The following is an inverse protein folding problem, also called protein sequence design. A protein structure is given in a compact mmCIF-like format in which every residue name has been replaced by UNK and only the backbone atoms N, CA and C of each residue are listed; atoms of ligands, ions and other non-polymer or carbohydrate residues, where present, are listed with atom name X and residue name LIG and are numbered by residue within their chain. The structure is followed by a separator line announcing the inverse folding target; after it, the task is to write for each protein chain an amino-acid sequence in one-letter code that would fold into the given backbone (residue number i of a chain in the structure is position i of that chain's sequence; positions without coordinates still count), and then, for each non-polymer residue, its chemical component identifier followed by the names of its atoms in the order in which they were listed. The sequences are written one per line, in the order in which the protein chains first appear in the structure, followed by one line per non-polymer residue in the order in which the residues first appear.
data_IF_677110399486
#
_entry.id   IF_677110399486
#
_cell.length_a   1.000
_cell.length_b   1.000
_cell.length_c   1.000
_cell.angle_alpha   90.00
_cell.angle_beta   90.00
_cell.angle_gamma   90.00
#
_symmetry.space_group_name_H-M   'P 1'
#
loop_
_entity.id
_entity.type
_entity.pdbx_description
1 polymer ?
#
# COMPACT_ATOMS: atom_id res chain seq x y z
N UNK A 1 -3.48 -38.47 -16.90
CA UNK A 1 -2.73 -37.41 -17.63
C UNK A 1 -3.70 -36.36 -16.42
N UNK A 2 -5.33 -36.51 -16.32
CA UNK A 2 -6.46 -36.15 -16.00
C UNK A 2 -5.90 -35.66 -14.25
N UNK A 3 -5.23 -36.62 -13.76
CA UNK A 3 -5.63 -35.77 -12.09
C UNK A 3 -4.42 -34.69 -11.67
N UNK A 4 -3.55 -34.54 -12.68
CA UNK A 4 -2.20 -33.51 -12.51
C UNK A 4 -3.30 -32.10 -13.04
N UNK A 5 -4.01 -32.28 -14.06
CA UNK A 5 -4.85 -31.00 -14.27
C UNK A 5 -5.62 -30.58 -13.82
N UNK A 6 -6.23 -31.37 -12.62
CA UNK A 6 -7.26 -31.35 -11.60
C UNK A 6 -6.72 -30.37 -10.45
N UNK A 7 -5.44 -30.63 -10.35
CA UNK A 7 -4.75 -30.12 -9.24
C UNK A 7 -4.07 -28.79 -9.68
N UNK A 8 -3.67 -28.45 -10.25
CA UNK A 8 -3.38 -27.42 -11.33
C UNK A 8 -4.50 -26.32 -11.30
N UNK A 9 -6.02 -26.91 -11.75
CA UNK A 9 -6.94 -25.95 -11.94
C UNK A 9 -7.31 -25.35 -10.85
N UNK A 10 -6.97 -26.50 -9.61
CA UNK A 10 -7.49 -26.49 -8.02
C UNK A 10 -6.49 -25.00 -7.32
N UNK A 11 -5.35 -25.33 -8.08
CA UNK A 11 -4.28 -24.19 -7.61
C UNK A 11 -4.36 -23.08 -8.20
N UNK A 12 -4.96 -22.49 -9.14
CA UNK A 12 -5.01 -21.74 -9.94
C UNK A 12 -6.08 -20.91 -9.16
N UNK A 13 -7.34 -21.73 -8.80
CA UNK A 13 -8.72 -21.14 -8.04
C UNK A 13 -8.37 -20.88 -7.23
N UNK A 14 -7.56 -21.70 -6.40
CA UNK A 14 -7.28 -21.04 -4.76
C UNK A 14 -6.24 -19.91 -5.11
N UNK A 15 -5.51 -19.61 -6.21
CA UNK A 15 -4.69 -18.44 -6.14
C UNK A 15 -5.67 -17.06 -6.09
N UNK A 16 -6.14 -17.47 -7.34
CA UNK A 16 -7.54 -16.43 -7.69
C UNK A 16 -8.56 -16.09 -6.40
N UNK A 17 -8.88 -17.23 -5.69
CA UNK A 17 -9.36 -16.51 -4.43
C UNK A 17 -8.65 -16.07 -3.26
N UNK A 18 -7.50 -16.12 -3.24
CA UNK A 18 -6.83 -15.78 -2.29
C UNK A 18 -6.56 -14.38 -2.71
N UNK A 19 -6.40 -13.61 -3.74
CA UNK A 19 -5.71 -12.88 -4.70
C UNK A 19 -7.10 -11.79 -4.19
N UNK A 20 -8.66 -12.24 -4.30
CA UNK A 20 -9.75 -11.75 -4.57
C UNK A 20 -9.80 -11.43 -2.97
N UNK A 21 -9.55 -11.58 -2.36
CA UNK A 21 -9.69 -11.54 -0.67
C UNK A 21 -8.62 -10.59 -0.05
N UNK A 22 -7.48 -10.82 -0.79
CA UNK A 22 -6.26 -9.30 -0.53
C UNK A 22 -7.14 -8.50 -0.69
N UNK A 23 -7.41 -8.20 -2.36
CA UNK A 23 -8.43 -7.12 -2.84
C UNK A 23 -9.37 -6.53 -1.90
N UNK A 24 -10.47 -7.52 -1.27
CA UNK A 24 -11.21 -6.83 -0.52
C UNK A 24 -10.50 -6.58 0.45
N UNK A 25 -9.59 -7.46 1.56
CA UNK A 25 -9.42 -6.91 2.63
C UNK A 25 -8.67 -5.60 2.63
N UNK A 26 -7.99 -5.09 1.89
CA UNK A 26 -7.37 -4.03 0.98
C UNK A 26 -7.97 -2.81 0.74
N UNK A 27 -9.15 -3.15 0.44
CA UNK A 27 -10.22 -2.32 0.34
C UNK A 27 -11.26 -2.31 1.39
N UNK A 28 -11.20 -2.65 2.38
CA UNK A 28 -11.94 -2.63 3.06
C UNK A 28 -10.79 -1.73 4.55
N UNK A 29 -9.88 -2.23 4.97
CA UNK A 29 -8.39 -1.27 5.30
C UNK A 29 -8.58 0.07 4.68
N UNK A 30 -8.46 0.60 3.40
CA UNK A 30 -9.01 1.45 2.88
C UNK A 30 -9.70 2.16 3.34
N UNK A 31 -11.43 2.04 3.80
CA UNK A 31 -12.71 2.51 4.25
C UNK A 31 -12.15 3.05 5.81
N UNK A 32 -11.31 2.78 6.54
CA UNK A 32 -11.18 2.79 8.03
C UNK A 32 -10.38 3.92 7.74
N UNK A 33 -9.60 4.35 7.40
CA UNK A 33 -8.26 5.35 7.14
C UNK A 33 -8.81 7.10 6.07
N UNK A 34 -9.48 7.43 7.00
CA UNK A 34 -9.48 8.87 6.81
C UNK A 34 -8.17 9.74 6.38
N UNK A 35 -7.22 9.82 5.33
CA UNK A 35 -6.20 10.70 5.32
C UNK A 35 -6.92 12.19 5.46
N UNK A 36 -6.23 13.04 5.63
CA UNK A 36 -6.43 14.86 5.49
C UNK A 36 -7.00 14.66 4.21
N UNK A 37 -8.17 15.50 3.70
CA UNK A 37 -8.70 16.16 2.35
C UNK A 37 -7.26 17.38 2.14
N UNK A 38 -7.01 17.60 3.00
CA UNK A 38 -6.25 19.51 2.78
C UNK A 38 -4.93 18.59 2.31
N UNK A 39 -4.40 17.96 2.50
CA UNK A 39 -3.02 17.04 1.88
C UNK A 39 -2.83 16.90 0.48
N UNK A 40 -4.19 16.69 -0.03
CA UNK A 40 -4.70 16.75 -1.40
C UNK A 40 -3.20 15.69 -2.25
N UNK A 41 -3.33 14.36 -1.65
CA UNK A 41 -2.84 13.22 -1.99
C UNK A 41 -4.12 12.86 -3.25
N UNK A 42 -3.26 12.43 -4.28
CA UNK A 42 -3.81 11.69 -5.70
C UNK A 42 -4.39 10.27 -4.85
N UNK A 43 -5.45 9.45 -5.42
CA UNK A 43 -5.96 8.22 -5.43
C UNK A 43 -4.41 7.25 -5.26
N UNK A 44 -3.46 7.33 -6.10
CA UNK A 44 -1.76 6.24 -6.41
C UNK A 44 -0.86 6.97 -4.75
N UNK A 45 -0.60 7.93 -4.73
CA UNK A 45 -0.31 8.59 -3.42
C UNK A 45 -1.14 8.40 -2.13
N UNK A 46 -2.01 8.28 -2.27
CA UNK A 46 -2.80 7.62 -0.87
C UNK A 46 -2.76 6.31 -0.74
N UNK A 47 -2.81 5.58 -1.56
CA UNK A 47 -2.92 4.11 -1.92
C UNK A 47 -1.48 3.77 -1.24
N UNK A 48 0.13 4.40 -1.68
CA UNK A 48 1.09 4.14 -1.52
C UNK A 48 1.40 4.74 0.06
N UNK A 49 1.15 5.65 0.90
CA UNK A 49 0.55 6.41 2.09
C UNK A 49 0.12 5.31 3.39
N UNK A 50 -0.59 4.98 2.93
CA UNK A 50 -1.79 4.08 3.24
C UNK A 50 -0.84 2.50 3.45
N UNK A 51 0.08 2.37 2.85
CA UNK A 51 0.79 1.30 2.69
C UNK A 51 2.10 1.39 3.56
N UNK A 52 2.66 2.57 3.79
CA UNK A 52 3.48 3.11 4.81
C UNK A 52 3.23 3.19 6.52
N UNK A 53 1.70 3.18 6.45
CA UNK A 53 1.04 3.10 7.54
C UNK A 53 0.99 1.95 7.93
N UNK A 54 0.60 0.69 7.30
CA UNK A 54 0.23 -0.70 7.91
C UNK A 54 1.66 -1.63 7.83
N UNK A 55 2.77 -0.63 6.87
CA UNK A 55 4.02 -1.50 7.17
C UNK A 55 5.24 -0.74 7.74
N UNK A 56 6.31 -1.44 8.34
CA UNK A 56 7.56 -1.57 8.69
C UNK A 56 8.29 -0.36 8.32
N UNK A 57 8.00 -1.42 6.72
CA UNK A 57 8.73 -0.80 5.75
C UNK A 57 7.95 -1.80 4.45
N UNK A 58 8.25 -0.17 3.53
CA UNK A 58 7.29 -0.29 1.69
C UNK A 58 8.76 -0.44 1.37
N UNK A 59 8.80 -1.96 0.62
CA UNK A 59 9.84 -1.94 -0.38
C UNK A 59 9.77 -1.60 -1.84
N UNK A 60 10.77 -1.31 -2.71
CA UNK A 60 10.29 -0.67 -3.89
C UNK A 60 9.25 -1.53 -4.53
N UNK A 61 9.22 -2.96 -4.56
CA UNK A 61 9.02 -3.71 -5.04
C UNK A 61 7.19 -4.00 -4.62
N UNK A 62 6.98 -3.81 -3.23
CA UNK A 62 5.76 -3.61 -3.21
C UNK A 62 5.03 -1.98 -3.21
N UNK A 63 5.86 -1.35 -3.32
CA UNK A 63 5.44 -0.06 -3.93
C UNK A 63 5.05 0.19 -5.32
N UNK A 64 5.92 -0.63 -6.50
CA UNK A 64 5.69 -0.55 -7.48
C UNK A 64 3.95 -1.64 -7.63
N UNK A 65 3.90 -2.99 -7.04
CA UNK A 65 2.58 -3.45 -6.98
C UNK A 65 1.33 -2.57 -6.01
N UNK A 66 1.59 -1.55 -5.20
CA UNK A 66 0.53 -0.69 -5.30
C UNK A 66 0.25 -0.04 -6.21
N UNK A 67 1.19 0.93 -6.86
CA UNK A 67 1.43 1.69 -7.33
C UNK A 67 0.26 1.44 -9.26
N UNK A 68 0.74 0.01 -9.66
CA UNK A 68 0.86 -0.24 -10.69
C UNK A 68 0.15 -1.90 -11.08
N UNK A 69 0.25 -2.39 -9.49
CA UNK A 69 -0.76 -3.82 -9.92
C UNK A 69 0.54 -5.00 -10.74
N UNK A 70 -0.35 -5.59 -11.65
CA UNK A 70 0.13 -5.94 -12.76
C UNK A 70 0.67 -5.74 -13.63
N UNK A 71 0.13 -4.30 -14.12
CA UNK A 71 0.59 -3.50 -15.51
C UNK A 71 1.82 -3.85 -15.36
N UNK A 72 2.73 -3.74 -16.88
CA UNK A 72 3.83 -4.34 -17.23
C UNK A 72 4.76 -3.00 -17.80
N UNK A 73 4.23 -1.77 -17.26
CA UNK A 73 5.17 -0.98 -17.87
C UNK A 73 4.22 0.75 -17.18
N UNK A 74 5.20 0.79 -15.96
CA UNK A 74 5.11 2.22 -15.04
C UNK A 74 5.50 3.38 -15.76
N UNK A 75 4.55 4.36 -15.51
CA UNK A 75 4.38 5.56 -15.93
C UNK A 75 5.43 6.27 -15.66
N UNK A 76 5.57 5.95 -14.10
CA UNK A 76 6.26 6.85 -13.32
C UNK A 76 7.53 6.08 -12.32
N UNK A 77 8.45 6.71 -11.94
CA UNK A 77 8.87 6.07 -10.65
C UNK A 77 8.32 6.07 -9.01
N UNK A 78 8.77 5.10 -8.18
CA UNK A 78 7.87 5.02 -7.12
C UNK A 78 9.21 6.42 -6.39
N UNK A 79 10.60 6.85 -6.63
CA UNK A 79 10.83 7.40 -5.95
C UNK A 79 10.41 9.29 -6.02
N UNK A 80 9.43 9.24 -7.43
CA UNK A 80 8.79 10.58 -8.23
C UNK A 80 7.68 10.48 -7.01
N UNK A 81 6.38 9.31 -6.70
CA UNK A 81 5.80 9.77 -5.34
C UNK A 81 6.12 9.93 -4.59
N UNK A 82 6.85 9.11 -4.12
CA UNK A 82 7.64 9.52 -2.60
C UNK A 82 8.16 10.75 -2.55
N UNK A 83 8.40 11.61 -3.29
CA UNK A 83 8.71 12.75 -3.33
C UNK A 83 7.96 13.80 -3.21
N UNK A 84 6.90 13.55 -3.88
CA UNK A 84 5.42 14.40 -3.86
C UNK A 84 4.68 14.01 -2.73
N UNK A 85 4.46 12.34 -2.14
CA UNK A 85 4.10 12.46 -0.82
C UNK A 85 4.63 13.17 0.08
N UNK A 86 6.30 13.27 0.06
CA UNK A 86 6.90 14.16 1.07
C UNK A 86 6.81 15.63 1.09
N UNK A 87 6.56 16.54 -0.25
CA UNK A 87 6.18 17.83 -0.26
C UNK A 87 4.76 18.10 0.03
N UNK A 88 3.97 17.33 -0.21
CA UNK A 88 2.46 17.46 0.16
C UNK A 88 1.85 17.01 1.88
N UNK A 89 3.11 16.71 2.09
CA UNK A 89 2.88 16.17 3.79
C UNK A 89 3.99 16.09 5.02
N UNK A 90 5.25 17.33 4.39
CA UNK A 90 6.09 17.80 4.96
C UNK A 90 5.10 19.32 6.07
N UNK A 91 4.32 19.65 5.92
CA UNK A 91 3.89 21.26 6.57
C UNK A 91 2.84 20.24 6.99
N UNK A 92 2.54 18.89 7.69
CA UNK A 92 2.02 18.51 8.28
C UNK A 92 2.51 17.74 9.57
N UNK A 93 4.47 17.99 9.29
CA UNK A 93 5.47 16.97 10.11
C UNK A 93 5.66 15.87 9.84
N UNK A 94 4.97 15.54 8.96
CA UNK A 94 5.28 13.75 8.38
C UNK A 94 6.08 13.68 7.66
N UNK A 95 7.34 12.43 8.54
CA UNK A 95 8.52 12.57 7.91
C UNK A 95 8.54 10.77 7.45
N UNK A 96 9.15 10.91 6.17
CA UNK A 96 9.08 9.04 5.50
C UNK A 96 10.55 9.22 4.97
N UNK A 97 10.90 8.32 5.45
CA UNK A 97 12.66 8.21 5.13
C UNK A 97 12.66 6.91 4.19
N UNK A 98 13.60 7.58 3.09
CA UNK A 98 14.68 6.16 2.57
C UNK A 98 15.27 5.51 3.31
N UNK A 99 15.28 3.93 3.11
CA UNK A 99 15.89 2.73 3.22
C UNK A 99 16.99 2.16 1.97
N UNK A 100 18.28 2.72 2.20
CA UNK A 100 19.21 2.18 1.32
C UNK A 100 18.89 0.99 0.79
N UNK A 101 18.80 0.71 -0.55
CA UNK A 101 18.66 -0.54 -1.30
C UNK A 101 17.36 -1.38 -0.92
N UNK A 102 16.08 -1.11 0.06
CA UNK A 102 15.61 -1.54 0.69
C UNK A 102 13.83 -0.86 0.12
N UNK A 103 13.80 0.40 0.65
CA UNK A 103 12.57 1.22 0.32
C UNK A 103 12.74 2.48 1.02
N UNK A 104 11.21 2.58 1.63
CA UNK A 104 10.66 3.46 2.35
C UNK A 104 9.93 3.02 3.82
N UNK A 105 10.12 4.20 4.67
CA UNK A 105 9.50 3.86 6.14
C UNK A 105 8.89 4.61 6.65
N UNK A 106 7.65 5.18 7.10
CA UNK A 106 7.38 6.51 8.02
C UNK A 106 7.34 6.27 9.27
N UNK A 107 8.30 7.84 9.63
CA UNK A 107 9.07 8.08 11.15
C UNK A 107 7.51 8.12 12.05
N UNK A 108 7.87 7.49 13.20
CA UNK A 108 6.73 7.41 14.26
C UNK A 108 5.07 6.52 13.49
N UNK A 109 5.68 6.04 12.98
CA UNK A 109 4.34 5.16 12.24
C UNK A 109 3.13 5.11 12.90
N UNK A 110 3.49 4.32 14.26
CA UNK A 110 2.51 4.07 15.45
C UNK A 110 1.88 5.45 15.77
N UNK A 111 2.67 6.51 16.32
CA UNK A 111 1.94 7.91 16.45
C UNK A 111 1.05 8.44 15.16
N UNK A 112 1.35 7.87 13.70
CA UNK A 112 0.96 8.06 13.43
C UNK A 112 -0.49 7.66 12.73
N UNK A 113 -0.38 6.58 12.43
CA UNK A 113 -1.41 5.67 13.28
C UNK A 113 -2.58 5.97 13.62
N UNK A 114 -2.54 6.00 15.14
CA UNK A 114 -3.24 7.06 16.32
C UNK A 114 -3.98 7.93 16.27
N UNK A 115 -2.80 9.06 15.79
CA UNK A 115 -3.29 10.28 15.20
C UNK A 115 -4.15 10.23 14.24
N UNK A 116 -4.26 9.60 13.03
CA UNK A 116 -4.85 9.25 11.65
C UNK A 116 -6.34 8.56 12.22
N UNK A 117 -6.21 8.41 13.58
CA UNK A 117 -7.44 7.46 13.79
C UNK A 117 -7.87 6.22 12.79
N UNK A 118 -6.82 5.54 12.79
CA UNK A 118 -6.47 4.05 12.14
C UNK A 118 -6.56 2.93 13.09
N UNK A 119 -7.06 3.45 14.33
CA UNK A 119 -7.53 2.55 15.63
C UNK A 119 -8.90 2.20 15.43
N UNK A 120 -8.76 0.52 14.73
CA UNK A 120 -9.85 -0.70 15.07
C UNK A 120 -11.67 0.05 14.94
N UNK A 121 -11.93 -0.25 13.71
CA UNK A 121 -13.21 -1.14 13.57
C UNK A 121 -12.69 -2.36 14.59
N UNK A 122 -13.60 -1.86 16.00
CA UNK A 122 -14.09 -3.43 16.85
C UNK A 122 -15.83 -4.05 16.10
N UNK A 123 -15.12 -4.81 15.58
CA UNK A 123 -16.18 -5.83 15.62
C UNK A 123 -15.79 -7.05 15.87
#
# INVERSE_FOLDING_TARGET
MEFVNETKEALVARVGALEQRFVELRNSMRASAALPANWRLTPKERDLFLSLLANDTVTKEMAMLVLYGTEDRPDHSVAMFMSRIRSKTEPHSVKIETINRTGYRLVDRLVWTKTLKLDAVEH
#
